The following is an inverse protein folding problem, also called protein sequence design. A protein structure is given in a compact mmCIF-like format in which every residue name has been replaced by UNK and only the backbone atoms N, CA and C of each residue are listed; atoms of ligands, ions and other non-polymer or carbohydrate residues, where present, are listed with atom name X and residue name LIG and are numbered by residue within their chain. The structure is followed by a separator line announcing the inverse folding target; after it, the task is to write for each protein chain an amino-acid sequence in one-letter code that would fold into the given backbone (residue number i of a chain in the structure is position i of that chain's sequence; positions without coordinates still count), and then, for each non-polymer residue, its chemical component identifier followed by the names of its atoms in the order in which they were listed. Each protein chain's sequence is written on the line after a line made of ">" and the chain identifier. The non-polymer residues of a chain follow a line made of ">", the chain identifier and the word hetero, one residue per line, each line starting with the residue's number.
data_IF_655572929957
#
_entry.id   IF_655572929957
#
_cell.length_a   1.000
_cell.length_b   1.000
_cell.length_c   1.000
_cell.angle_alpha   90.00
_cell.angle_beta   90.00
_cell.angle_gamma   90.00
#
_symmetry.space_group_name_H-M   'P 1'
#
loop_
_entity.id
_entity.type
_entity.pdbx_description
1 polymer ?
#
# COMPACT_ATOMS: atom_id res chain seq x y z
N UNK A 1 -48.81 -66.32 -61.98
CA UNK A 1 -49.65 -66.45 -61.28
C UNK A 1 -49.39 -65.36 -60.19
N UNK A 2 -50.30 -64.27 -60.26
CA UNK A 2 -50.38 -63.35 -59.24
C UNK A 2 -51.30 -63.97 -58.33
N UNK A 3 -51.13 -63.49 -56.88
CA UNK A 3 -51.99 -63.33 -56.37
C UNK A 3 -51.69 -63.12 -54.88
N UNK A 4 -51.91 -61.99 -54.23
CA UNK A 4 -51.88 -61.60 -52.93
C UNK A 4 -51.05 -62.01 -51.30
N UNK A 5 -50.97 -60.94 -50.94
CA UNK A 5 -51.47 -60.96 -49.45
C UNK A 5 -50.79 -60.04 -48.55
N UNK A 6 -51.33 -58.90 -48.53
CA UNK A 6 -51.47 -57.57 -47.11
C UNK A 6 -51.70 -58.44 -46.06
N UNK A 7 -50.61 -58.42 -44.72
CA UNK A 7 -50.97 -58.52 -43.61
C UNK A 7 -50.16 -57.48 -42.31
N UNK A 8 -51.27 -56.61 -42.61
CA UNK A 8 -50.97 -55.54 -41.30
C UNK A 8 -50.13 -55.85 -40.09
N UNK A 9 -49.96 -56.13 -39.16
CA UNK A 9 -49.20 -56.16 -37.93
C UNK A 9 -49.06 -55.23 -37.24
N UNK A 10 -48.89 -54.76 -36.20
CA UNK A 10 -49.71 -53.31 -35.43
C UNK A 10 -48.75 -53.04 -34.66
N UNK A 11 -48.86 -51.34 -34.86
CA UNK A 11 -48.40 -50.26 -34.65
C UNK A 11 -47.96 -50.24 -32.93
N UNK A 12 -46.49 -51.00 -32.88
CA UNK A 12 -46.41 -50.79 -31.03
C UNK A 12 -45.75 -49.00 -31.11
N UNK A 13 -46.52 -48.03 -30.16
CA UNK A 13 -46.34 -47.18 -29.61
C UNK A 13 -45.25 -47.04 -28.54
N UNK A 14 -43.63 -46.57 -29.47
CA UNK A 14 -42.94 -46.41 -28.75
C UNK A 14 -43.14 -44.70 -27.92
N UNK A 15 -42.73 -45.01 -26.51
CA UNK A 15 -43.05 -43.82 -25.87
C UNK A 15 -41.33 -43.11 -25.37
N UNK A 16 -41.33 -42.14 -26.61
CA UNK A 16 -40.10 -42.00 -26.29
C UNK A 16 -39.93 -41.19 -24.93
N UNK A 17 -39.05 -41.49 -24.31
CA UNK A 17 -38.77 -41.03 -22.97
C UNK A 17 -37.59 -40.03 -22.94
N UNK A 18 -38.17 -38.52 -23.13
CA UNK A 18 -37.19 -37.54 -22.98
C UNK A 18 -36.57 -37.17 -21.89
N UNK A 19 -35.12 -37.72 -21.85
CA UNK A 19 -33.84 -37.84 -20.46
C UNK A 19 -34.06 -35.68 -20.89
N UNK A 20 -34.22 -35.16 -19.91
CA UNK A 20 -34.24 -33.98 -19.07
C UNK A 20 -32.66 -34.30 -18.95
N UNK A 21 -31.75 -33.68 -19.51
CA UNK A 21 -30.35 -33.44 -18.77
C UNK A 21 -30.60 -32.21 -18.31
N UNK A 22 -30.20 -32.44 -17.13
CA UNK A 22 -29.93 -31.23 -16.06
C UNK A 22 -28.74 -30.99 -16.13
N UNK A 23 -28.39 -29.65 -16.80
CA UNK A 23 -27.04 -29.25 -17.34
C UNK A 23 -26.63 -28.47 -15.70
N UNK A 24 -25.79 -29.05 -14.82
CA UNK A 24 -25.27 -28.93 -13.60
C UNK A 24 -24.52 -27.31 -13.89
N UNK A 25 -25.19 -26.05 -13.51
CA UNK A 25 -24.30 -24.43 -13.69
C UNK A 25 -23.42 -24.86 -12.49
N UNK A 26 -22.00 -25.23 -13.12
CA UNK A 26 -20.73 -24.51 -12.40
C UNK A 26 -20.96 -23.56 -11.96
N UNK A 27 -21.07 -23.55 -10.33
CA UNK A 27 -20.80 -21.76 -10.04
C UNK A 27 -19.02 -21.65 -9.75
N UNK A 28 -19.02 -21.17 -10.44
CA UNK A 28 -17.26 -20.94 -10.10
C UNK A 28 -17.51 -19.84 -9.18
N UNK A 29 -17.15 -20.42 -8.13
CA UNK A 29 -16.44 -20.04 -6.60
C UNK A 29 -15.37 -18.92 -6.88
N UNK A 30 -15.42 -18.01 -7.22
CA UNK A 30 -14.59 -16.79 -6.86
C UNK A 30 -13.73 -17.19 -5.54
N UNK A 31 -12.93 -17.95 -5.66
CA UNK A 31 -12.02 -17.97 -4.66
C UNK A 31 -10.80 -16.52 -4.52
N UNK A 32 -11.47 -15.79 -3.96
CA UNK A 32 -10.39 -14.69 -2.89
C UNK A 32 -9.41 -15.16 -2.97
N UNK A 33 -8.37 -15.13 -3.53
CA UNK A 33 -7.24 -15.38 -3.33
C UNK A 33 -6.79 -14.75 -2.43
N UNK A 34 -6.09 -15.37 -0.95
CA UNK A 34 -5.99 -14.58 0.23
C UNK A 34 -4.44 -14.09 -0.32
N UNK A 35 -4.24 -12.60 -0.11
CA UNK A 35 -3.06 -12.32 -0.17
C UNK A 35 -1.76 -13.28 0.43
N UNK A 36 -0.49 -13.44 -0.40
CA UNK A 36 0.86 -14.11 0.22
C UNK A 36 1.30 -12.79 0.91
N UNK A 37 0.66 -11.82 0.88
CA UNK A 37 1.31 -10.56 1.87
C UNK A 37 1.73 -10.66 3.25
N UNK A 38 2.50 -10.70 4.34
CA UNK A 38 2.20 -10.09 5.73
C UNK A 38 1.93 -8.92 5.71
N UNK A 39 0.72 -8.66 6.99
CA UNK A 39 0.53 -7.64 7.76
C UNK A 39 1.80 -7.03 8.47
N UNK A 40 2.34 -6.40 8.94
CA UNK A 40 3.09 -5.43 9.64
C UNK A 40 2.64 -5.44 10.76
N UNK A 41 3.44 -5.39 12.16
CA UNK A 41 2.85 -5.28 13.30
C UNK A 41 2.61 -3.68 13.09
N UNK A 42 1.65 -2.84 13.40
CA UNK A 42 1.46 -1.22 13.96
C UNK A 42 1.68 -0.47 14.90
N UNK A 43 2.01 -0.94 16.41
CA UNK A 43 2.30 -0.47 17.13
C UNK A 43 3.58 0.35 17.03
N UNK A 44 4.45 0.27 16.69
CA UNK A 44 5.56 0.93 16.79
C UNK A 44 5.23 2.46 16.08
N UNK A 45 4.05 2.17 14.49
CA UNK A 45 3.93 2.76 13.93
C UNK A 45 3.03 4.12 14.47
N UNK A 46 2.11 3.39 15.16
CA UNK A 46 1.32 4.41 16.64
C UNK A 46 2.21 4.89 17.16
N UNK A 47 2.94 4.58 17.83
CA UNK A 47 3.72 5.14 19.07
C UNK A 47 4.54 6.18 17.71
N UNK A 48 5.49 6.05 17.30
CA UNK A 48 6.08 7.20 16.20
C UNK A 48 4.97 8.32 16.10
N UNK A 49 3.65 8.13 15.43
CA UNK A 49 2.61 9.29 15.13
C UNK A 49 2.22 9.63 16.32
N UNK A 50 2.22 8.91 17.97
CA UNK A 50 1.70 9.54 19.08
C UNK A 50 3.45 10.69 19.79
N UNK A 51 4.39 10.17 18.97
CA UNK A 51 5.54 11.12 19.18
C UNK A 51 5.06 12.67 18.55
N UNK A 52 5.24 12.33 17.21
CA UNK A 52 4.92 13.13 16.16
C UNK A 52 3.97 14.16 16.07
N UNK A 53 2.90 13.78 17.34
CA UNK A 53 1.40 14.79 17.65
C UNK A 53 1.84 15.68 18.67
N UNK A 54 2.50 14.88 19.58
CA UNK A 54 2.64 15.58 20.97
C UNK A 54 4.22 16.70 20.72
N UNK A 55 5.39 16.14 19.85
CA UNK A 55 6.16 17.33 19.65
C UNK A 55 5.59 18.10 18.34
N UNK A 56 5.12 17.73 17.36
CA UNK A 56 4.71 18.90 16.22
C UNK A 56 3.94 19.00 15.53
N UNK A 57 2.63 18.47 16.57
CA UNK A 57 1.33 18.41 16.35
C UNK A 57 0.67 18.25 14.60
N UNK A 58 1.40 17.24 14.39
CA UNK A 58 1.24 16.68 12.83
C UNK A 58 -0.75 16.66 12.33
N UNK A 59 -1.16 15.39 13.52
CA UNK A 59 -2.12 15.23 13.06
C UNK A 59 -3.28 16.13 13.06
N UNK A 60 -3.14 17.20 13.94
CA UNK A 60 -3.95 18.32 14.05
C UNK A 60 -3.89 19.43 13.12
N UNK A 61 -2.52 19.58 12.73
CA UNK A 61 -2.39 20.24 11.04
C UNK A 61 -2.90 19.23 10.13
N UNK A 62 -2.55 18.60 9.89
CA UNK A 62 -2.91 17.49 8.31
C UNK A 62 -4.66 17.71 8.43
N UNK A 63 -5.43 17.58 9.78
CA UNK A 63 -6.85 17.61 9.65
C UNK A 63 -7.31 18.99 9.65
N UNK A 64 -6.72 19.79 9.83
CA UNK A 64 -7.53 21.20 9.97
C UNK A 64 -7.64 21.58 8.40
N UNK A 65 -8.43 22.25 8.40
CA UNK A 65 -9.14 23.31 7.19
C UNK A 65 -8.54 24.60 6.94
N UNK A 66 -7.41 24.20 6.07
CA UNK A 66 -6.62 25.72 5.97
C UNK A 66 -7.25 26.91 4.94
N UNK A 67 -8.42 26.43 4.04
CA UNK A 67 -8.87 27.46 3.13
C UNK A 67 -9.21 28.66 3.76
N UNK A 68 -9.18 28.88 5.09
CA UNK A 68 -9.75 29.96 5.59
C UNK A 68 -8.45 30.98 6.06
N UNK A 69 -7.46 30.45 5.93
CA UNK A 69 -6.07 30.20 6.72
C UNK A 69 -5.33 31.36 5.90
N UNK A 70 -4.20 32.39 6.15
CA UNK A 70 -3.38 33.13 4.88
C UNK A 70 -2.27 32.66 5.36
N UNK A 71 -1.59 32.52 4.49
CA UNK A 71 -0.51 32.37 4.14
C UNK A 71 0.89 32.59 5.57
N UNK A 72 0.40 34.01 5.84
CA UNK A 72 1.06 33.94 7.11
C UNK A 72 0.67 33.36 8.56
N UNK A 73 -0.47 32.78 8.49
CA UNK A 73 -0.81 31.79 9.21
C UNK A 73 -0.22 30.61 9.12
N UNK A 74 -0.55 30.17 8.39
CA UNK A 74 -0.33 28.45 7.31
C UNK A 74 1.59 28.74 8.17
N UNK A 75 1.99 29.62 7.22
CA UNK A 75 3.38 29.80 7.57
C UNK A 75 4.31 29.90 9.43
N UNK A 76 2.99 30.32 9.90
CA UNK A 76 3.58 30.38 11.47
C UNK A 76 2.98 28.97 11.92
N UNK A 77 2.15 28.18 11.37
CA UNK A 77 1.90 26.73 12.14
C UNK A 77 2.84 25.64 11.48
N UNK A 78 3.33 26.22 10.23
CA UNK A 78 4.50 25.06 9.80
C UNK A 78 5.69 25.15 10.52
N UNK A 79 6.56 26.48 10.87
CA UNK A 79 7.35 26.64 11.36
C UNK A 79 7.27 25.71 13.02
N UNK A 80 6.30 25.69 13.49
CA UNK A 80 6.23 24.82 14.74
C UNK A 80 6.09 23.26 14.47
N UNK A 81 5.49 22.82 13.07
CA UNK A 81 5.27 21.75 13.11
C UNK A 81 6.85 21.18 12.51
N UNK A 82 7.57 21.85 12.10
CA UNK A 82 8.71 22.10 11.02
C UNK A 82 10.17 21.48 12.23
N UNK A 83 9.52 22.32 13.49
CA UNK A 83 10.99 22.51 14.66
C UNK A 83 10.59 21.60 15.23
N UNK A 84 9.05 20.95 15.81
CA UNK A 84 8.61 20.08 16.25
C UNK A 84 9.29 18.07 15.51
N UNK A 85 8.70 18.16 14.10
CA UNK A 85 9.15 17.50 13.15
C UNK A 85 10.75 16.70 13.25
N UNK A 86 11.63 18.20 13.64
CA UNK A 86 12.88 17.51 13.43
C UNK A 86 13.54 17.52 14.78
N UNK A 87 13.02 18.02 15.82
CA UNK A 87 13.60 16.98 17.18
C UNK A 87 13.03 15.97 17.30
N UNK A 88 11.73 14.96 16.47
CA UNK A 88 11.49 13.60 16.73
C UNK A 88 12.73 13.00 15.89
N UNK A 89 13.02 13.42 14.52
CA UNK A 89 13.40 12.87 13.71
C UNK A 89 15.22 12.56 14.66
N UNK A 90 15.64 14.11 14.73
CA UNK A 90 17.26 13.84 15.86
C UNK A 90 16.91 13.11 17.00
N UNK A 91 16.07 12.52 17.63
CA UNK A 91 15.40 12.40 18.86
C UNK A 91 15.83 10.44 19.17
N UNK A 92 15.21 9.89 17.78
CA UNK A 92 14.98 9.05 17.37
C UNK A 92 14.82 8.08 16.24
N UNK A 93 15.37 8.34 15.19
CA UNK A 93 15.92 8.50 13.65
C UNK A 93 16.88 8.93 13.06
N UNK A 94 17.90 7.61 13.12
CA UNK A 94 19.57 8.07 12.00
C UNK A 94 19.01 8.07 10.97
N UNK A 95 19.20 8.69 10.23
CA UNK A 95 19.28 9.08 8.64
C UNK A 95 20.58 9.00 7.56
N UNK A 96 20.39 8.08 6.76
CA UNK A 96 21.70 8.85 6.03
C UNK A 96 21.12 8.41 4.39
N UNK A 97 22.33 9.25 3.59
CA UNK A 97 21.80 9.49 2.35
C UNK A 97 21.86 7.49 1.77
N UNK A 98 21.24 7.66 0.50
CA UNK A 98 21.31 6.01 -0.43
C UNK A 98 22.56 6.34 -0.96
N UNK A 99 22.54 7.78 -1.49
CA UNK A 99 23.57 8.15 -2.76
C UNK A 99 25.08 8.88 -2.01
N UNK A 100 26.01 9.03 -1.96
CA UNK A 100 26.80 10.34 -1.37
C UNK A 100 27.42 11.18 -2.53
N UNK A 101 27.23 10.92 -3.41
CA UNK A 101 27.21 12.03 -5.01
C UNK A 101 26.42 12.99 -4.91
N UNK A 102 26.74 14.44 -5.44
CA UNK A 102 26.09 15.64 -5.09
C UNK A 102 24.69 15.58 -6.41
N UNK A 103 23.96 16.17 -5.82
CA UNK A 103 22.76 16.45 -6.57
C UNK A 103 22.91 16.68 -7.84
N UNK A 104 22.34 16.79 -8.97
CA UNK A 104 22.49 17.16 -10.21
C UNK A 104 23.67 17.09 -10.85
N UNK A 105 24.17 15.88 -10.05
CA UNK A 105 25.45 15.37 -11.27
C UNK A 105 25.06 14.44 -11.84
N UNK A 106 25.92 13.45 -12.67
CA UNK A 106 25.80 12.36 -13.76
C UNK A 106 26.57 11.27 -12.90
N UNK A 107 25.52 10.69 -12.89
CA UNK A 107 26.15 9.44 -12.29
C UNK A 107 25.54 8.28 -13.31
N UNK A 108 26.20 6.49 -12.56
CA UNK A 108 26.09 5.66 -13.40
C UNK A 108 25.61 4.53 -11.95
N UNK A 109 24.11 4.17 -12.27
CA UNK A 109 23.54 3.19 -12.01
C UNK A 109 23.92 1.97 -12.78
N UNK A 110 24.56 0.79 -12.31
CA UNK A 110 25.07 -0.08 -12.09
C UNK A 110 24.34 -1.33 -12.62
N UNK A 111 24.18 -2.60 -13.33
CA UNK A 111 23.47 -3.66 -13.22
C UNK A 111 23.18 -4.09 -11.86
N UNK A 112 22.44 -4.62 -11.10
CA UNK A 112 21.71 -5.39 -10.22
C UNK A 112 21.75 -4.26 -9.37
N UNK A 113 21.84 -3.24 -9.55
CA UNK A 113 20.90 -2.18 -8.83
C UNK A 113 19.83 -2.66 -7.46
N UNK A 114 19.29 -1.87 -6.60
CA UNK A 114 17.99 -2.57 -5.75
C UNK A 114 17.17 -1.54 -6.03
N UNK A 115 16.09 -1.69 -6.77
CA UNK A 115 15.04 -0.69 -6.94
C UNK A 115 14.52 -0.59 -6.00
N UNK A 116 14.47 -0.77 -4.66
CA UNK A 116 13.86 -0.12 -3.70
C UNK A 116 14.94 1.28 -2.93
N UNK A 117 16.14 1.45 -3.46
CA UNK A 117 16.88 2.24 -3.19
C UNK A 117 17.00 3.13 -3.77
N UNK A 118 16.79 3.06 -5.49
CA UNK A 118 17.30 4.05 -6.48
C UNK A 118 16.10 3.67 -7.20
N UNK A 119 15.13 4.44 -7.70
CA UNK A 119 14.17 4.81 -8.51
C UNK A 119 14.60 5.05 -10.09
N UNK A 120 14.42 4.96 -10.95
CA UNK A 120 15.22 5.48 -12.78
C UNK A 120 13.59 6.01 -13.01
N UNK A 121 13.50 7.35 -13.11
CA UNK A 121 12.72 8.53 -13.74
C UNK A 121 13.04 8.90 -15.22
N UNK A 122 12.01 9.11 -15.69
CA UNK A 122 12.51 9.50 -17.34
C UNK A 122 12.19 8.57 -18.27
N UNK A 123 12.46 8.44 -19.13
CA UNK A 123 12.69 7.58 -20.19
C UNK A 123 13.31 6.36 -20.45
N UNK A 124 13.30 5.15 -19.58
CA UNK A 124 14.12 4.73 -19.09
C UNK A 124 14.18 3.61 -20.36
N UNK A 125 15.18 3.36 -21.02
CA UNK A 125 14.41 2.26 -22.21
C UNK A 125 16.00 1.25 -22.13
N UNK A 126 16.12 0.04 -22.47
CA UNK A 126 17.65 -0.72 -22.27
C UNK A 126 17.66 -1.08 -21.03
N UNK A 127 18.82 -1.59 -21.00
CA UNK A 127 19.15 -2.26 -19.66
C UNK A 127 20.22 -1.35 -18.95
N UNK A 128 20.85 -1.73 -17.75
CA UNK A 128 21.39 -1.18 -17.06
C UNK A 128 22.93 -1.70 -18.15
N UNK A 129 24.01 -1.09 -17.46
CA UNK A 129 24.05 0.35 -16.33
C UNK A 129 23.20 1.49 -17.21
N UNK A 130 22.53 2.24 -16.35
CA UNK A 130 22.17 3.25 -16.64
C UNK A 130 22.99 4.98 -15.86
N UNK A 131 22.57 5.60 -17.10
CA UNK A 131 23.37 7.05 -16.97
C UNK A 131 22.63 7.86 -17.31
N UNK A 132 22.60 8.76 -15.84
CA UNK A 132 21.46 9.88 -15.52
C UNK A 132 21.78 11.26 -14.52
N UNK A 133 20.93 11.76 -14.44
CA UNK A 133 21.24 13.10 -13.75
C UNK A 133 20.87 12.43 -12.12
N UNK A 134 21.50 12.42 -11.11
CA UNK A 134 20.98 12.39 -9.39
C UNK A 134 20.37 13.64 -9.06
N UNK A 135 18.93 13.45 -8.90
CA UNK A 135 18.30 14.34 -9.04
C UNK A 135 17.63 14.37 -7.23
N UNK A 136 17.73 13.62 -6.68
CA UNK A 136 17.81 13.05 -5.09
C UNK A 136 18.26 12.08 -3.91
N UNK A 137 19.36 12.21 -3.16
CA UNK A 137 20.16 11.75 -2.60
C UNK A 137 19.62 10.24 -1.82
N UNK A 138 18.24 10.38 -1.42
CA UNK A 138 17.61 9.32 -0.85
C UNK A 138 17.74 9.47 0.17
N UNK A 139 16.52 8.98 1.22
CA UNK A 139 16.39 8.65 2.59
C UNK A 139 16.98 7.45 3.22
N UNK A 140 17.74 6.77 3.80
CA UNK A 140 17.65 5.47 4.62
C UNK A 140 17.18 6.04 6.30
N UNK A 141 16.55 5.70 6.62
CA UNK A 141 16.65 4.90 8.11
C UNK A 141 17.99 3.72 8.39
N UNK A 142 18.84 4.23 9.35
CA UNK A 142 20.06 3.22 9.68
C UNK A 142 19.67 2.60 10.79
N UNK A 143 19.22 3.22 11.49
CA UNK A 143 19.10 2.90 13.02
C UNK A 143 17.54 3.69 12.96
N UNK A 144 16.79 3.53 14.22
CA UNK A 144 15.52 4.07 14.75
C UNK A 144 15.58 3.20 16.54
N UNK A 145 15.35 4.34 17.49
CA UNK A 145 15.13 3.84 18.54
C UNK A 145 13.67 4.53 19.41
N UNK A 146 12.59 4.05 19.18
CA UNK A 146 11.57 4.45 19.84
C UNK A 146 11.54 3.96 21.93
N UNK A 147 10.98 5.28 22.00
CA UNK A 147 10.80 4.67 23.86
C UNK A 147 9.98 3.68 24.02
N UNK A 148 10.35 2.79 25.19
CA UNK A 148 9.71 1.42 25.56
C UNK A 148 8.22 1.75 25.99
N UNK A 149 7.34 0.86 25.36
CA UNK A 149 6.24 0.97 26.01
C UNK A 149 5.55 0.30 27.21
N UNK A 150 4.81 -0.01 27.98
CA UNK A 150 4.31 -0.71 28.74
C UNK A 150 3.77 -1.90 28.63
N UNK A 151 3.36 -2.93 29.24
CA UNK A 151 2.79 -4.20 29.07
C UNK A 151 1.55 -3.94 28.05
N UNK A 152 1.06 -3.24 28.94
CA UNK A 152 -0.71 -2.73 29.05
C UNK A 152 -1.05 -1.53 28.18
N UNK A 153 0.03 -1.27 27.84
CA UNK A 153 -0.34 0.17 26.72
C UNK A 153 -1.47 0.01 25.10
N UNK A 154 -2.01 0.96 25.37
CA UNK A 154 -2.99 0.88 24.39
C UNK A 154 -2.39 2.04 23.08
N UNK A 155 -1.62 1.36 22.25
CA UNK A 155 -0.81 2.33 21.13
C UNK A 155 -1.71 2.91 20.16
N UNK A 156 -3.41 2.48 20.11
CA UNK A 156 -3.77 3.02 19.44
C UNK A 156 -4.73 4.08 19.94
N UNK A 157 -4.41 4.66 21.11
CA UNK A 157 -4.43 5.96 21.69
C UNK A 157 -3.68 7.16 21.19
N UNK A 158 -3.56 8.19 20.14
CA UNK A 158 -2.68 9.11 20.00
C UNK A 158 -2.46 10.10 20.68
N UNK A 159 -3.42 10.45 20.88
CA UNK A 159 -3.63 11.71 21.91
C UNK A 159 -4.39 11.88 22.71
N UNK A 160 -4.84 11.75 24.01
CA UNK A 160 -5.48 11.64 25.13
C UNK A 160 -6.56 12.93 24.58
N UNK A 161 -7.82 12.36 25.24
CA UNK A 161 -8.69 14.30 25.38
C UNK A 161 -8.53 14.41 26.64
N UNK A 162 -8.49 16.15 27.13
CA UNK A 162 -8.34 16.94 27.61
C UNK A 162 -9.31 17.60 28.17
N UNK A 163 -10.02 17.47 29.48
CA UNK A 163 -10.92 17.83 29.93
C UNK A 163 -10.63 18.86 31.43
N UNK A 164 -11.00 20.12 31.40
CA UNK A 164 -10.76 20.83 32.34
C UNK A 164 -12.29 21.00 33.32
N UNK A 165 -11.37 20.59 34.54
CA UNK A 165 -12.66 20.88 35.54
C UNK A 165 -13.28 22.39 36.52
#
# INVERSE_FOLDING_TARGET
>A
VEKIVEVEKPVEKIVEVEKVVEVEKVIEKVVEVESKLATAPTDSAMQLLSIMQQEARLIDFLKEDLTSFSDEEVGAAARVIHTGGQKVLADYVTLAHIRSEDEETRITVAEGFNPQEIRLTGNVTGNAPFNGTLVHKGWKATDMNLPKLAENYDASVIAPAEVEL
#
